data_IF_693173057091
#
_entry.id   IF_693173057091
#
_cell.length_a   1.000
_cell.length_b   1.000
_cell.length_c   1.000
_cell.angle_alpha   90.00
_cell.angle_beta   90.00
_cell.angle_gamma   90.00
#
_symmetry.space_group_name_H-M   'P 1'
#
loop_
_entity.id
_entity.type
_entity.pdbx_description
1 polymer ?
#
# COMPACT_ATOMS: atom_id res chain seq x y z
N UNK A 1 -10.70 -9.05 4.27
CA UNK A 1 -10.03 -8.20 3.17
C UNK A 1 -10.94 -6.97 1.84
N UNK A 2 -11.85 -6.84 2.06
CA UNK A 2 -12.69 -5.69 1.78
C UNK A 2 -12.47 -4.88 2.41
N UNK A 3 -12.54 -4.42 4.01
CA UNK A 3 -12.45 -4.08 4.81
C UNK A 3 -11.41 -2.67 4.71
N UNK A 4 -10.26 -2.79 4.14
CA UNK A 4 -9.39 -2.23 3.32
C UNK A 4 -9.63 -1.27 2.65
N UNK A 5 -10.66 -2.36 1.76
CA UNK A 5 -11.00 -1.49 0.18
C UNK A 5 -12.00 -0.52 0.46
N UNK A 6 -12.68 -0.53 1.89
CA UNK A 6 -13.78 0.25 2.23
C UNK A 6 -13.31 1.20 3.07
N UNK A 7 -12.34 1.42 4.09
CA UNK A 7 -11.29 2.14 4.77
C UNK A 7 -10.94 3.30 3.86
N UNK A 8 -10.54 2.47 2.94
CA UNK A 8 -9.68 3.63 2.32
C UNK A 8 -10.83 4.63 0.66
N UNK A 9 -12.10 3.78 1.17
CA UNK A 9 -12.41 4.52 -0.01
C UNK A 9 -12.29 3.87 -1.31
N UNK A 10 -11.79 2.96 -1.80
CA UNK A 10 -11.19 2.06 -3.09
C UNK A 10 -12.18 1.83 -3.82
N UNK A 11 -11.60 2.33 -5.25
CA UNK A 11 -12.46 1.89 -6.82
C UNK A 11 -12.47 0.18 -6.47
N UNK A 12 -13.40 -0.18 -7.26
CA UNK A 12 -13.00 -1.56 -7.81
C UNK A 12 -11.93 -1.73 -8.38
N UNK A 13 -11.09 -0.89 -8.86
CA UNK A 13 -9.92 -1.17 -9.33
C UNK A 13 -8.98 -1.84 -8.21
N UNK A 14 -8.96 -1.26 -7.53
CA UNK A 14 -8.37 -1.02 -6.38
C UNK A 14 -8.24 -2.44 -5.45
N UNK A 15 -9.58 -2.95 -5.42
CA UNK A 15 -9.85 -4.68 -4.38
C UNK A 15 -8.77 -5.65 -4.51
N UNK A 16 -7.96 -5.41 -5.51
CA UNK A 16 -6.70 -6.44 -5.93
C UNK A 16 -5.87 -6.05 -4.18
N UNK A 17 -5.22 -4.82 -4.72
CA UNK A 17 -4.57 -4.50 -4.19
C UNK A 17 -4.58 -4.46 -2.16
N UNK A 18 -5.53 -3.98 -2.29
CA UNK A 18 -6.52 -4.24 -0.72
C UNK A 18 -6.35 -5.67 -0.17
N UNK A 19 -7.03 -6.79 -1.02
CA UNK A 19 -6.62 -8.25 -0.65
C UNK A 19 -5.34 -8.71 -0.59
N UNK A 20 -4.16 -8.20 -1.55
CA UNK A 20 -2.44 -8.57 -1.26
C UNK A 20 -2.66 -7.37 0.48
N UNK A 21 -2.33 -6.56 0.00
CA UNK A 21 -2.55 -5.76 1.80
C UNK A 21 -3.11 -6.17 2.97
N UNK A 22 -4.22 -6.67 3.01
CA UNK A 22 -4.58 -7.30 4.22
C UNK A 22 -4.68 -9.11 4.33
N UNK A 23 -3.23 -9.53 3.63
CA UNK A 23 -2.87 -10.53 3.70
C UNK A 23 -1.51 -10.76 3.81
N UNK A 24 -0.79 -10.10 3.60
CA UNK A 24 0.26 -9.46 4.02
C UNK A 24 0.40 -8.80 5.69
N UNK A 25 -0.58 -7.88 5.80
CA UNK A 25 -0.80 -7.85 7.54
C UNK A 25 -1.15 -9.02 8.15
N UNK A 26 -1.86 -9.62 8.05
CA UNK A 26 -2.33 -11.37 8.40
C UNK A 26 -1.03 -11.66 8.70
N UNK A 27 -0.75 -11.84 7.45
CA UNK A 27 0.53 -12.90 7.78
C UNK A 27 2.16 -12.24 8.59
N UNK A 28 2.48 -11.03 9.09
CA UNK A 28 2.97 -9.89 9.57
C UNK A 28 4.38 -9.56 8.54
N UNK A 29 3.71 -9.62 7.20
CA UNK A 29 4.93 -9.20 6.25
C UNK A 29 4.31 -7.74 6.27
N UNK A 30 5.06 -6.85 6.35
CA UNK A 30 4.78 -4.93 6.33
C UNK A 30 5.79 -4.86 5.46
N UNK A 31 6.37 -5.64 4.73
CA UNK A 31 7.25 -4.50 3.68
C UNK A 31 6.68 -5.05 2.22
N UNK A 32 6.73 -3.72 1.62
CA UNK A 32 6.43 -3.99 0.14
C UNK A 32 7.65 -3.48 -0.86
N UNK A 33 7.99 -4.00 -2.15
CA UNK A 33 8.65 -3.36 -2.59
C UNK A 33 8.08 -3.05 -3.63
N UNK A 34 7.85 -2.04 -4.58
CA UNK A 34 7.25 -1.38 -5.45
C UNK A 34 7.72 -0.39 -6.43
N UNK A 35 7.21 -0.34 -7.91
CA UNK A 35 7.52 0.26 -8.85
C UNK A 35 6.95 1.98 -9.03
N UNK A 36 5.76 1.47 -8.29
CA UNK A 36 4.66 2.45 -8.15
C UNK A 36 3.89 2.61 -7.16
N UNK A 37 3.98 3.86 -6.30
CA UNK A 37 3.43 4.47 -5.12
C UNK A 37 2.49 4.19 -5.10
N UNK A 38 1.64 4.49 -5.68
CA UNK A 38 0.03 4.84 -5.93
C UNK A 38 -0.97 4.17 -5.16
N UNK A 39 -0.64 2.91 -5.64
CA UNK A 39 -1.05 1.29 -5.37
C UNK A 39 -1.04 1.17 -3.70
N UNK A 40 0.03 1.38 -3.15
CA UNK A 40 0.29 1.48 -1.73
C UNK A 40 0.32 2.65 -0.78
N UNK A 41 0.09 3.61 -0.96
CA UNK A 41 0.38 4.42 -0.14
C UNK A 41 -0.49 4.80 0.79
N UNK A 42 -1.95 4.05 0.43
CA UNK A 42 -3.22 4.28 1.20
C UNK A 42 -2.88 3.28 2.43
N UNK A 43 -2.07 2.65 2.44
CA UNK A 43 -2.33 1.46 3.40
C UNK A 43 -0.56 2.11 4.33
N UNK A 44 -0.26 2.63 4.06
CA UNK A 44 1.07 3.09 5.20
C UNK A 44 0.01 2.97 6.28
N UNK A 45 -0.67 4.07 6.40
CA UNK A 45 -1.39 4.09 8.28
C UNK A 45 -1.60 2.85 8.54
N UNK A 46 -1.83 1.21 7.79
CA UNK A 46 -2.39 0.28 8.85
C UNK A 46 -0.87 -0.21 8.73
N UNK A 47 0.39 -0.02 8.72
CA UNK A 47 1.50 -0.58 9.00
C UNK A 47 2.19 -1.32 7.75
N UNK A 48 1.68 -1.23 6.38
CA UNK A 48 2.70 -1.60 5.59
C UNK A 48 3.92 -0.60 4.98
N UNK A 49 5.05 -0.65 4.57
CA UNK A 49 5.72 0.10 4.69
C UNK A 49 6.62 -0.15 3.15
N UNK A 50 6.56 1.19 2.70
CA UNK A 50 7.08 1.24 1.04
C UNK A 50 8.15 0.95 0.66
N UNK A 51 8.76 0.02 -0.12
CA UNK A 51 10.28 0.45 -0.27
C UNK A 51 10.53 0.34 -2.05
N UNK A 52 11.35 0.79 -2.40
CA UNK A 52 11.20 0.60 -3.99
C UNK A 52 12.44 1.37 -4.87
N UNK A 53 12.80 1.74 -5.67
CA UNK A 53 14.03 2.51 -6.55
C UNK A 53 13.99 3.77 -6.46
N UNK A 54 15.41 4.35 -5.99
CA UNK A 54 15.02 5.47 -5.37
C UNK A 54 14.37 6.61 -5.59
N UNK A 55 13.71 6.70 -7.17
CA UNK A 55 12.56 7.67 -7.80
C UNK A 55 11.46 7.33 -7.09
N UNK A 56 10.83 6.21 -6.46
CA UNK A 56 9.72 5.56 -5.71
C UNK A 56 9.79 6.42 -4.18
N UNK A 57 10.99 6.30 -3.49
CA UNK A 57 11.18 6.75 -2.17
C UNK A 57 11.74 8.33 -2.13
N UNK A 58 12.16 8.57 -2.99
CA UNK A 58 12.13 9.97 -3.43
C UNK A 58 10.26 10.87 -3.63
N UNK A 59 9.13 9.75 -3.80
CA UNK A 59 7.85 10.33 -3.83
C UNK A 59 7.60 10.53 -2.76
N UNK A 60 7.42 9.13 -2.01
CA UNK A 60 7.24 9.33 -0.42
C UNK A 60 8.14 10.56 0.55
N UNK A 61 9.01 11.06 0.33
CA UNK A 61 9.56 12.45 1.28
C UNK A 61 9.26 13.52 0.54
N UNK A 62 8.78 13.75 -1.01
CA UNK A 62 8.35 14.66 -1.68
C UNK A 62 7.01 15.20 -1.39
N UNK A 63 5.87 14.33 -1.10
CA UNK A 63 4.43 14.97 -0.64
C UNK A 63 4.42 15.40 0.88
N UNK A 64 5.48 15.75 1.87
CA UNK A 64 5.46 16.03 2.99
C UNK A 64 5.66 17.92 2.53
#
# INVERSE_FOLDING_TARGET
MLELAEKHGLTARRIHDARHAAIALTAGVTQIYTYDIEDWKHFGSDGLVISGPALVVSQLTSGL
#
